data_IF_012264919518
#
_entry.id   IF_012264919518
#
_cell.length_a   1.000
_cell.length_b   1.000
_cell.length_c   1.000
_cell.angle_alpha   90.00
_cell.angle_beta   90.00
_cell.angle_gamma   90.00
#
_symmetry.space_group_name_H-M   'P 1'
#
loop_
_entity.id
_entity.type
_entity.pdbx_description
1 polymer ?
#
# COMPACT_ATOMS: atom_id res chain seq x y z
N UNK A 1 15.54 -11.44 -12.88
CA UNK A 1 14.11 -11.13 -12.13
C UNK A 1 14.49 -9.77 -11.17
N UNK A 2 14.20 -8.77 -11.49
CA UNK A 2 14.65 -7.54 -10.43
C UNK A 2 13.70 -7.11 -9.37
N UNK A 3 14.46 -7.96 -8.42
CA UNK A 3 14.59 -8.11 -6.71
C UNK A 3 13.99 -6.52 -6.43
N UNK A 4 12.39 -6.06 -6.36
CA UNK A 4 11.54 -5.39 -5.28
C UNK A 4 12.24 -5.04 -4.16
N UNK A 5 12.74 -4.24 -3.97
CA UNK A 5 13.72 -4.24 -2.51
C UNK A 5 12.51 -3.05 -2.02
N UNK A 6 11.12 -3.56 -1.11
CA UNK A 6 10.93 -2.16 -0.84
C UNK A 6 11.21 -1.98 0.16
N UNK A 7 10.99 -0.46 0.84
CA UNK A 7 11.38 0.14 2.07
C UNK A 7 10.03 0.54 3.11
N UNK A 8 10.34 0.71 4.12
CA UNK A 8 9.21 1.37 4.66
C UNK A 8 8.47 2.64 4.24
N UNK A 9 7.17 2.84 4.83
CA UNK A 9 6.67 3.68 3.83
C UNK A 9 6.17 3.67 2.37
N UNK A 10 6.78 2.61 1.41
CA UNK A 10 6.41 2.04 0.03
C UNK A 10 5.16 2.08 0.01
N UNK A 11 4.35 2.62 -1.15
CA UNK A 11 2.89 2.20 -1.58
C UNK A 11 3.40 1.73 -2.96
N UNK A 12 2.74 0.54 -2.93
CA UNK A 12 2.52 -0.18 -4.05
C UNK A 12 0.98 -0.32 -4.15
N UNK A 13 1.12 -0.87 -5.91
CA UNK A 13 -0.55 -1.13 -6.59
C UNK A 13 0.03 -2.50 -6.44
N UNK A 14 -1.25 -3.37 -6.51
CA UNK A 14 -1.26 -5.14 -6.23
C UNK A 14 -2.55 -5.20 -7.42
N UNK A 15 -2.16 -6.02 -8.16
CA UNK A 15 -3.05 -6.55 -9.05
C UNK A 15 -3.96 -8.05 -8.16
N UNK A 16 -4.89 -8.18 -8.37
CA UNK A 16 -5.85 -9.33 -7.78
C UNK A 16 -5.93 -9.91 -8.54
N UNK A 17 -7.08 -9.61 -9.99
CA UNK A 17 -7.39 -9.72 -11.30
C UNK A 17 -7.31 -9.08 -12.34
N UNK A 18 -7.86 -9.02 -13.34
CA UNK A 18 -8.12 -8.75 -14.36
C UNK A 18 -8.52 -6.74 -14.18
N UNK A 19 -9.16 -6.89 -13.64
CA UNK A 19 -9.82 -5.87 -13.71
C UNK A 19 -10.13 -5.34 -11.83
N UNK A 20 -9.30 -5.68 -11.52
CA UNK A 20 -9.44 -5.54 -9.63
C UNK A 20 -7.90 -4.88 -9.40
N UNK A 21 -7.59 -3.88 -9.12
CA UNK A 21 -6.16 -3.57 -8.69
C UNK A 21 -6.74 -2.72 -6.67
N UNK A 22 -5.58 -2.67 -6.09
CA UNK A 22 -5.92 -2.47 -4.66
C UNK A 22 -4.92 -1.72 -4.65
N UNK A 23 -4.48 -0.92 -3.28
CA UNK A 23 -2.80 -0.51 -3.03
C UNK A 23 -2.84 -0.73 -1.59
N UNK A 24 -1.05 -1.11 -1.56
CA UNK A 24 -0.87 -1.50 -0.18
C UNK A 24 0.18 -0.77 0.28
N UNK A 25 0.64 -0.53 1.67
CA UNK A 25 1.85 0.32 2.35
C UNK A 25 2.83 -0.74 2.93
N UNK A 26 3.88 -0.84 2.28
CA UNK A 26 4.89 -1.39 3.60
C UNK A 26 5.06 -0.60 4.51
N UNK A 27 4.72 -1.44 6.00
CA UNK A 27 5.32 -0.63 6.86
C UNK A 27 6.60 -0.82 7.65
N UNK A 28 6.62 -2.04 7.99
CA UNK A 28 7.55 -2.66 8.57
C UNK A 28 7.70 -3.88 7.58
N UNK A 29 8.96 -4.43 7.28
CA UNK A 29 9.33 -5.91 6.93
C UNK A 29 9.02 -6.69 7.79
N UNK A 30 8.18 -7.89 7.60
CA UNK A 30 7.14 -7.76 6.65
C UNK A 30 5.84 -7.70 6.87
N UNK A 31 5.39 -6.98 7.53
CA UNK A 31 4.15 -6.05 7.62
C UNK A 31 3.54 -5.54 6.42
N UNK A 32 2.23 -5.95 6.44
CA UNK A 32 2.02 -4.42 5.36
C UNK A 32 0.48 -4.43 5.43
N UNK A 33 -0.10 -3.32 5.30
CA UNK A 33 -0.99 -2.29 5.75
C UNK A 33 -2.29 -1.86 4.17
N UNK A 34 -3.09 -2.95 4.13
CA UNK A 34 -4.12 -2.84 2.96
C UNK A 34 -5.25 -1.78 3.78
N UNK A 35 -5.83 -1.16 2.71
CA UNK A 35 -6.76 0.23 2.32
C UNK A 35 -8.18 -0.36 1.88
N UNK A 36 -9.37 0.31 2.31
CA UNK A 36 -10.63 -0.04 1.43
C UNK A 36 -10.95 1.14 0.51
N UNK A 37 -9.73 0.74 -1.05
CA UNK A 37 -9.77 1.56 -2.34
C UNK A 37 -9.02 0.33 -3.22
N UNK A 38 -10.02 0.06 -4.30
CA UNK A 38 -9.60 -0.67 -5.59
C UNK A 38 -9.80 0.57 -6.57
N UNK A 39 -9.11 -0.20 -7.80
CA UNK A 39 -9.48 0.62 -9.00
C UNK A 39 -9.64 -0.57 -10.03
N UNK A 40 -9.82 -0.08 -11.28
CA UNK A 40 -10.32 -1.26 -12.37
C UNK A 40 -8.84 -1.16 -13.30
N UNK A 41 -7.82 -0.20 -13.26
CA UNK A 41 -7.26 -0.25 -14.48
C UNK A 41 -5.41 -0.02 -14.22
N UNK A 42 -5.46 -0.51 -12.40
CA UNK A 42 -4.52 0.53 -11.52
C UNK A 42 -3.62 1.83 -12.15
N UNK A 43 -4.75 2.51 -12.87
CA UNK A 43 -4.37 4.01 -12.40
C UNK A 43 -4.91 4.80 -11.29
N UNK A 44 -3.44 5.24 -10.54
CA UNK A 44 -3.86 5.90 -9.08
C UNK A 44 -4.12 7.13 -9.12
N UNK A 45 -3.68 7.92 -10.58
CA UNK A 45 -3.39 9.76 -10.38
C UNK A 45 -4.12 10.05 -9.63
N UNK A 46 -5.27 10.03 -9.65
CA UNK A 46 -6.69 11.28 -9.05
C UNK A 46 -7.32 10.60 -8.05
N UNK A 47 -6.45 9.44 -7.69
CA UNK A 47 -6.56 9.11 -5.77
C UNK A 47 -6.37 9.79 -4.82
N UNK A 48 -6.61 10.24 -4.34
CA UNK A 48 -6.43 10.78 -2.37
C UNK A 48 -5.86 9.34 -1.48
N UNK A 49 -4.91 9.07 -0.94
CA UNK A 49 -4.40 7.87 -0.50
C UNK A 49 -4.57 8.89 1.03
N UNK A 50 -4.64 9.75 1.46
CA UNK A 50 -4.54 10.39 2.90
C UNK A 50 -6.53 9.81 3.06
N UNK A 51 -7.24 9.62 2.34
CA UNK A 51 -8.74 9.11 3.06
C UNK A 51 -8.85 7.92 3.19
N UNK A 52 -7.81 7.21 2.36
CA UNK A 52 -8.25 5.80 2.35
C UNK A 52 -8.23 5.12 3.51
N UNK A 53 -9.44 4.20 4.07
CA UNK A 53 -9.52 3.70 5.63
C UNK A 53 -8.42 2.40 4.74
N UNK A 54 -7.72 2.52 6.50
CA UNK A 54 -7.32 0.69 6.72
C UNK A 54 -8.28 0.00 6.46
N UNK A 55 -7.98 -1.61 6.17
CA UNK A 55 -8.98 -2.68 6.49
C UNK A 55 -8.00 -3.81 7.07
N UNK A 56 -6.92 -3.86 6.90
CA UNK A 56 -6.18 -5.01 8.14
C UNK A 56 -4.50 -4.58 7.64
N UNK A 57 -3.58 -4.90 8.74
CA UNK A 57 -2.24 -4.81 8.62
C UNK A 57 -2.02 -6.66 9.01
N UNK A 58 -1.02 -6.81 7.97
CA UNK A 58 -0.83 -8.19 8.27
C UNK A 58 0.47 -8.53 7.41
N UNK A 59 0.86 -9.98 8.51
CA UNK A 59 2.49 -10.54 7.93
C UNK A 59 2.21 -11.21 6.31
N UNK A 60 2.93 -10.32 5.59
CA UNK A 60 2.75 -10.99 3.96
C UNK A 60 4.27 -11.72 3.66
N UNK A 61 4.25 -13.04 3.35
CA UNK A 61 5.33 -13.70 2.83
C UNK A 61 5.96 -13.06 1.21
N UNK A 62 6.92 -12.69 1.34
CA UNK A 62 7.43 -12.21 -0.02
C UNK A 62 7.34 -12.88 -1.25
N UNK A 63 6.94 -13.95 -1.37
CA UNK A 63 6.48 -14.46 -2.63
C UNK A 63 5.46 -14.15 -2.99
N UNK A 64 4.05 -13.94 -2.24
CA UNK A 64 3.04 -13.93 -2.64
C UNK A 64 3.12 -12.36 -3.08
N UNK A 65 3.70 -11.31 -2.53
CA UNK A 65 3.44 -10.16 -3.25
C UNK A 65 4.14 -9.80 -4.09
N UNK A 66 5.23 -10.55 -4.52
CA UNK A 66 5.99 -10.34 -6.31
C UNK A 66 5.03 -10.43 -7.39
N UNK A 67 4.16 -11.06 -6.87
CA UNK A 67 3.26 -12.14 -7.88
C UNK A 67 1.85 -10.86 -8.12
N UNK A 68 2.14 -10.35 -7.18
CA UNK A 68 0.57 -9.24 -6.92
C UNK A 68 1.40 -8.09 -7.34
N UNK A 69 2.19 -7.52 -6.94
CA UNK A 69 2.70 -6.15 -7.14
C UNK A 69 2.81 -5.94 -8.65
N UNK A 70 2.56 -4.61 -9.06
CA UNK A 70 2.46 -3.89 -10.58
C UNK A 70 3.38 -2.92 -10.86
N UNK A 71 3.38 -2.14 -9.32
CA UNK A 71 4.47 -0.94 -9.26
C UNK A 71 4.58 -0.32 -8.12
N UNK A 72 5.36 0.28 -7.76
CA UNK A 72 5.26 1.12 -6.72
C UNK A 72 4.83 2.32 -7.21
N UNK A 73 4.17 3.21 -6.01
CA UNK A 73 3.09 4.05 -6.00
C UNK A 73 3.84 5.57 -5.38
N UNK A 74 4.51 6.37 -6.51
CA UNK A 74 5.33 7.66 -5.93
C UNK A 74 4.64 9.02 -5.85
N UNK A 75 5.35 9.45 -4.94
CA UNK A 75 4.68 11.02 -5.19
C UNK A 75 3.15 11.30 -3.94
N UNK A 76 3.00 9.96 -3.50
CA UNK A 76 1.71 9.68 -2.60
C UNK A 76 2.21 9.43 -1.64
N UNK A 77 1.32 9.77 -0.32
CA UNK A 77 1.32 9.54 0.97
C UNK A 77 0.03 9.12 1.35
N UNK A 78 0.06 8.02 2.72
CA UNK A 78 -0.74 7.34 3.29
C UNK A 78 -1.12 8.60 4.89
N UNK A 79 -2.00 8.24 5.30
CA UNK A 79 -2.24 8.77 7.13
C UNK A 79 -1.28 7.89 7.73
N UNK A 80 -0.66 8.63 9.12
CA UNK A 80 0.12 8.28 9.62
C UNK A 80 -0.72 6.91 10.42
N UNK A 81 0.29 5.50 10.46
CA UNK A 81 -0.41 4.26 11.49
C UNK A 81 -1.46 4.51 12.40
N UNK A 82 -0.56 5.69 13.51
CA UNK A 82 -1.10 6.24 14.42
C UNK A 82 -0.97 8.05 14.29
N UNK A 83 -2.18 8.61 14.23
CA UNK A 83 -2.49 10.13 14.65
C UNK A 83 -1.21 10.04 15.68
N UNK A 84 -0.57 11.32 15.59
CA UNK A 84 0.47 11.58 16.85
C UNK A 84 0.01 12.52 17.83
N UNK A 85 -0.55 11.42 18.42
CA UNK A 85 -1.11 12.14 19.58
C UNK A 85 -0.38 13.54 20.36
N UNK A 86 -1.31 14.60 19.72
CA UNK A 86 -1.00 15.85 20.32
C UNK A 86 0.09 16.16 21.53
N UNK A 87 1.11 16.33 21.23
CA UNK A 87 1.83 16.28 23.10
C UNK A 87 0.76 17.49 23.40
N UNK A 88 0.40 17.70 23.95
CA UNK A 88 -0.77 18.22 24.96
C UNK A 88 0.20 18.79 25.95
N UNK A 89 0.95 19.68 25.60
CA UNK A 89 1.76 20.81 26.13
C UNK A 89 0.53 21.90 27.54
#
# INVERSE_FOLDING_TARGET
>A
MKRVVWKEGDLVSLKLKDDLYTFAQMLCSPYMRFFDLSCVDGDWKEIDFAQSKEIFCVLVGQIVLQKLVVEKIRGKSTQPLFPKVLDSS
#
